data_IF_974673874948
#
_entry.id   IF_974673874948
#
_cell.length_a   1.000
_cell.length_b   1.000
_cell.length_c   1.000
_cell.angle_alpha   90.00
_cell.angle_beta   90.00
_cell.angle_gamma   90.00
#
_symmetry.space_group_name_H-M   'P 1'
#
loop_
_entity.id
_entity.type
_entity.pdbx_description
1 polymer ?
#
# COMPACT_ATOMS: atom_id res chain seq x y z
N UNK A 1 37.56 -22.44 -7.16
CA UNK A 1 37.31 -21.22 -5.87
C UNK A 1 35.93 -20.38 -6.25
N UNK A 2 34.96 -20.73 -6.17
CA UNK A 2 34.08 -20.25 -5.11
C UNK A 2 33.87 -19.42 -4.85
N UNK A 3 32.44 -18.41 -5.16
CA UNK A 3 31.38 -18.18 -4.07
C UNK A 3 30.02 -17.80 -5.45
N UNK A 4 29.64 -19.23 -4.78
CA UNK A 4 27.99 -19.47 -5.26
C UNK A 4 26.77 -18.28 -4.27
N UNK A 5 27.06 -16.74 -4.64
CA UNK A 5 25.80 -16.21 -3.58
C UNK A 5 24.24 -16.41 -3.98
N UNK A 6 24.19 -17.35 -3.93
CA UNK A 6 22.29 -18.04 -4.31
C UNK A 6 21.59 -16.65 -3.66
N UNK A 7 21.39 -15.84 -5.08
CA UNK A 7 20.59 -14.90 -4.50
C UNK A 7 18.79 -15.23 -4.11
N UNK A 8 18.22 -16.16 -3.17
CA UNK A 8 17.21 -16.20 -2.77
C UNK A 8 16.15 -15.32 -3.57
N UNK A 9 16.11 -15.67 -4.22
CA UNK A 9 14.57 -15.03 -5.08
C UNK A 9 13.78 -15.57 -4.53
N UNK A 10 13.38 -15.21 -3.74
CA UNK A 10 11.87 -14.96 -2.69
C UNK A 10 11.19 -13.48 -3.35
N UNK A 11 11.01 -14.05 -4.62
CA UNK A 11 10.19 -13.20 -5.58
C UNK A 11 9.66 -11.76 -5.14
N UNK A 12 10.49 -10.86 -5.77
CA UNK A 12 10.68 -9.62 -5.44
C UNK A 12 9.66 -9.39 -6.32
N UNK A 13 8.49 -8.48 -5.10
CA UNK A 13 7.27 -7.92 -5.64
C UNK A 13 7.57 -6.80 -6.03
N UNK A 14 6.95 -6.38 -7.02
CA UNK A 14 7.12 -5.10 -7.94
C UNK A 14 6.42 -3.89 -6.58
N UNK A 15 6.86 -3.01 -6.22
CA UNK A 15 6.44 -2.06 -5.45
C UNK A 15 5.63 -1.45 -6.16
N UNK A 16 4.16 -0.83 -5.60
CA UNK A 16 2.98 -0.34 -6.64
C UNK A 16 3.42 1.28 -6.11
N UNK A 17 3.34 1.99 -6.83
CA UNK A 17 4.04 3.26 -7.05
C UNK A 17 2.68 4.38 -6.49
N UNK A 18 2.34 5.21 -5.61
CA UNK A 18 1.01 5.72 -5.80
C UNK A 18 1.51 7.51 -5.64
N UNK A 19 1.33 8.41 -6.55
CA UNK A 19 1.19 9.62 -6.38
C UNK A 19 0.40 10.11 -4.92
N UNK A 20 1.16 10.32 -3.93
CA UNK A 20 0.04 11.19 -2.35
C UNK A 20 0.05 11.89 -2.89
N UNK A 21 0.26 13.28 -3.53
CA UNK A 21 -0.67 14.18 -4.07
C UNK A 21 -2.60 14.40 -3.76
N UNK A 22 -2.22 15.04 -2.66
CA UNK A 22 -3.59 14.48 -1.93
C UNK A 22 -4.31 13.56 -1.04
N UNK A 23 -3.57 12.75 -0.35
CA UNK A 23 -4.04 11.31 0.39
C UNK A 23 -4.13 11.85 1.60
N UNK A 24 -5.29 12.13 2.53
CA UNK A 24 -5.02 11.64 3.43
C UNK A 24 -4.29 10.77 4.20
N UNK A 25 -3.00 10.89 5.02
CA UNK A 25 -2.21 9.96 5.41
C UNK A 25 -2.88 8.60 6.16
N UNK A 26 -3.41 9.10 7.16
CA UNK A 26 -4.33 8.38 8.16
C UNK A 26 -5.23 7.18 7.44
N UNK A 27 -6.64 7.94 6.14
CA UNK A 27 -7.29 7.16 5.69
C UNK A 27 -6.49 6.22 4.89
N UNK A 28 -5.29 6.50 4.00
CA UNK A 28 -4.36 5.55 3.57
C UNK A 28 -4.05 4.32 4.12
N UNK A 29 -3.32 4.61 5.39
CA UNK A 29 -3.17 3.48 5.62
C UNK A 29 -4.23 2.76 6.56
N UNK A 30 -5.37 3.22 6.79
CA UNK A 30 -6.64 2.50 7.27
C UNK A 30 -7.16 1.53 5.74
N UNK A 31 -6.66 1.96 4.86
CA UNK A 31 -6.93 1.29 3.37
C UNK A 31 -6.38 0.25 3.16
N UNK A 32 -5.06 0.26 3.38
CA UNK A 32 -3.70 -0.67 3.13
C UNK A 32 -3.93 -1.65 4.16
N UNK A 33 -4.41 -1.41 5.66
CA UNK A 33 -5.30 -2.46 6.61
C UNK A 33 -6.21 -3.51 5.88
N UNK A 34 -7.05 -2.71 5.27
CA UNK A 34 -8.37 -3.32 4.77
C UNK A 34 -7.95 -4.42 3.33
N UNK A 35 -7.08 -3.96 2.79
CA UNK A 35 -6.74 -4.57 1.53
C UNK A 35 -5.79 -5.39 1.60
N UNK A 36 -4.69 -5.14 2.47
CA UNK A 36 -3.64 -6.43 2.70
C UNK A 36 -3.83 -6.78 4.21
N UNK A 37 -4.56 -6.81 5.20
CA UNK A 37 -4.77 -7.51 6.26
C UNK A 37 -3.57 -7.27 7.27
N UNK A 38 -3.91 -7.42 8.45
CA UNK A 38 -2.73 -7.91 9.38
C UNK A 38 -2.55 -9.36 9.55
N UNK A 39 -1.33 -9.54 10.02
CA UNK A 39 -0.80 -10.89 10.57
C UNK A 39 -0.42 -10.93 11.66
N UNK A 40 -0.67 -11.76 12.53
CA UNK A 40 0.16 -11.67 14.25
C UNK A 40 -0.11 -10.38 14.58
N UNK A 41 -1.02 -9.40 14.21
CA UNK A 41 -0.99 -8.01 14.63
C UNK A 41 0.07 -6.74 14.36
N UNK A 42 0.57 -7.55 13.27
CA UNK A 42 1.47 -6.80 11.85
C UNK A 42 0.80 -6.54 10.94
N UNK A 43 1.47 -5.12 9.86
CA UNK A 43 0.83 -5.73 8.81
C UNK A 43 1.47 -6.49 7.80
N UNK A 44 0.70 -7.21 6.96
CA UNK A 44 1.10 -7.39 5.49
C UNK A 44 2.13 -6.63 4.30
N UNK A 45 2.23 -5.70 5.09
CA UNK A 45 2.58 -4.56 4.03
C UNK A 45 3.48 -3.52 4.31
N UNK A 46 4.82 -3.00 3.68
CA UNK A 46 5.41 -2.16 3.57
C UNK A 46 4.81 -0.73 3.23
N UNK A 47 5.45 0.44 3.91
CA UNK A 47 5.09 1.27 2.77
C UNK A 47 6.22 2.44 3.34
N UNK A 48 6.60 3.11 1.82
CA UNK A 48 7.61 4.19 1.70
C UNK A 48 7.14 5.32 1.37
N UNK A 49 7.28 6.57 2.14
CA UNK A 49 6.80 7.65 1.78
C UNK A 49 8.14 8.44 1.31
N UNK A 50 7.98 8.94 -0.17
CA UNK A 50 9.61 9.84 -0.75
C UNK A 50 8.71 10.28 -1.60
N UNK A 51 9.31 11.87 -1.59
CA UNK A 51 8.81 12.49 -2.40
C UNK A 51 7.82 12.88 -2.66
N UNK A 52 6.80 13.16 -1.98
CA UNK A 52 4.99 13.04 -2.31
C UNK A 52 4.58 11.55 -3.10
N UNK A 53 5.48 10.46 -2.63
CA UNK A 53 4.88 9.07 -3.42
C UNK A 53 5.09 8.16 -2.33
N UNK A 54 3.79 7.32 -2.61
CA UNK A 54 3.81 6.48 -1.39
C UNK A 54 4.21 4.54 -2.28
N UNK A 55 5.16 4.40 -1.84
CA UNK A 55 6.01 3.15 -2.08
C UNK A 55 5.27 1.65 -1.67
N UNK A 56 4.57 0.64 -1.97
CA UNK A 56 3.65 0.00 -1.08
C UNK A 56 4.17 -2.02 -1.43
N UNK A 57 4.96 -2.45 -0.68
CA UNK A 57 5.56 -3.43 -0.87
C UNK A 57 4.38 -4.51 -0.15
N UNK A 58 3.67 -5.30 -1.15
CA UNK A 58 2.76 -6.47 -0.26
C UNK A 58 3.56 -7.09 -0.09
N UNK A 59 3.06 -8.12 1.15
CA UNK A 59 3.84 -9.39 1.47
C UNK A 59 3.11 -10.45 1.23
N UNK A 60 1.92 -10.53 0.67
CA UNK A 60 1.24 -11.70 -0.37
C UNK A 60 0.43 -11.29 -2.02
N UNK A 61 1.50 -11.61 -2.86
CA UNK A 61 1.01 -11.03 -4.20
C UNK A 61 -0.45 -11.01 -4.60
N UNK A 62 -1.76 -11.67 -4.05
CA UNK A 62 -2.38 -11.80 -4.59
C UNK A 62 -3.95 -10.52 -4.69
N UNK A 63 -3.24 -9.09 -3.94
CA UNK A 63 -3.50 -8.50 -3.41
C UNK A 63 -2.95 -7.11 -4.20
N UNK A 64 -3.82 -6.52 -5.14
CA UNK A 64 -2.99 -5.20 -5.78
C UNK A 64 -4.38 -3.98 -5.29
N UNK A 65 -3.92 -2.62 -5.18
CA UNK A 65 -4.77 -1.53 -4.91
C UNK A 65 -4.81 -1.20 -6.17
N UNK A 66 -6.48 -0.71 -6.38
CA UNK A 66 -6.56 0.08 -7.74
C UNK A 66 -6.94 1.46 -7.42
N UNK A 67 -6.72 2.49 -8.58
CA UNK A 67 -6.69 3.82 -8.57
C UNK A 67 -8.21 3.80 -8.07
N UNK A 68 -8.94 3.42 -8.36
CA UNK A 68 -10.46 3.34 -7.71
C UNK A 68 -10.59 3.31 -6.28
N UNK A 69 -9.87 2.14 -5.57
CA UNK A 69 -9.85 2.33 -4.56
C UNK A 69 -9.03 3.44 -3.30
N UNK A 70 -8.31 3.76 -4.41
CA UNK A 70 -7.55 5.58 -3.66
C UNK A 70 -8.55 6.41 -3.89
N UNK A 71 -9.37 6.70 -4.87
CA UNK A 71 -10.43 7.73 -5.05
C UNK A 71 -11.69 7.57 -3.98
N UNK A 72 -11.53 6.44 -3.27
CA UNK A 72 -12.79 6.28 -2.70
C UNK A 72 -12.03 7.22 -1.40
N UNK A 73 -11.14 6.47 -0.90
CA UNK A 73 -10.54 7.32 0.52
C UNK A 73 -10.37 8.53 -0.01
N UNK A 74 -10.00 9.11 -0.70
CA UNK A 74 -10.41 10.77 -1.03
C UNK A 74 -11.60 11.44 -1.03
N UNK A 75 -12.41 10.61 -1.51
CA UNK A 75 -13.61 11.54 -1.67
C UNK A 75 -14.62 11.12 -0.68
N UNK A 76 -14.52 10.50 0.23
CA UNK A 76 -15.42 10.42 1.75
C UNK A 76 -15.11 11.81 2.68
N UNK A 77 -15.11 12.93 1.99
CA UNK A 77 -14.95 14.03 2.94
C UNK A 77 -15.98 15.23 2.37
N UNK A 78 -17.48 14.87 1.86
CA UNK A 78 -18.67 15.32 2.70
C UNK A 78 -19.13 14.77 3.12
N UNK A 79 -20.05 15.05 4.37
CA UNK A 79 -21.26 14.68 4.90
C UNK A 79 -21.90 15.80 4.18
N UNK A 80 -22.85 14.91 3.21
CA UNK A 80 -23.89 15.58 2.95
C UNK A 80 -24.79 16.43 3.69
N UNK A 81 -24.70 17.34 4.20
CA UNK A 81 -25.67 18.11 4.83
C UNK A 81 -27.43 18.12 4.29
N UNK A 82 -27.87 16.87 4.78
CA UNK A 82 -29.29 16.59 4.73
C UNK A 82 -30.01 18.64 4.87
N UNK A 83 -30.84 18.78 4.24
CA UNK A 83 -31.85 20.17 4.70
C UNK A 83 -32.17 19.71 5.86
#
# INVERSE_FOLDING_TARGET
>A
MSSHDTYNSSSICMPQVIEGQYLDQRRFMNLLKQVYGTSGGKNNFRVELRLNRYKIYPMDQTTKLTEVDLLDSCNKSMPLIKP
#
